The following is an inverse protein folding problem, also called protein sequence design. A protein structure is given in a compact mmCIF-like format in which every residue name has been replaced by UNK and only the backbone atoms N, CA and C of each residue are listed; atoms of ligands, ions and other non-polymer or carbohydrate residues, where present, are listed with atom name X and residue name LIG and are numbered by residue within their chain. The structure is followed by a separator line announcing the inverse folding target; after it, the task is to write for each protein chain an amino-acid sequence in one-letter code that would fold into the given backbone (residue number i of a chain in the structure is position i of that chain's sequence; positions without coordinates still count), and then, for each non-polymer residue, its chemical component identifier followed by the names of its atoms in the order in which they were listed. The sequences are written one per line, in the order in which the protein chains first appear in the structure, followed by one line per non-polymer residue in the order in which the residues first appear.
data_IF_525641711951
#
_entry.id   IF_525641711951
#
_cell.length_a   1.000
_cell.length_b   1.000
_cell.length_c   1.000
_cell.angle_alpha   90.00
_cell.angle_beta   90.00
_cell.angle_gamma   90.00
#
_symmetry.space_group_name_H-M   'P 1'
#
loop_
_entity.id
_entity.type
_entity.pdbx_description
1 polymer ?
#
# COMPACT_ATOMS: atom_id res chain seq x y z
N UNK A 1 30.09 51.20 -5.36
CA UNK A 1 30.25 49.53 -4.88
C UNK A 1 29.44 49.04 -4.49
N UNK A 2 28.63 48.34 -5.23
CA UNK A 2 27.69 47.50 -4.94
C UNK A 2 27.53 46.46 -4.56
N UNK A 3 26.24 46.58 -3.61
CA UNK A 3 26.11 45.12 -2.88
C UNK A 3 26.54 43.88 -3.19
N UNK A 4 27.54 43.69 -2.23
CA UNK A 4 27.34 41.94 -2.33
C UNK A 4 25.86 41.25 -2.27
N UNK A 5 25.64 40.35 -3.37
CA UNK A 5 23.96 39.93 -3.37
C UNK A 5 24.35 38.18 -3.19
N UNK A 6 23.77 37.60 -1.96
CA UNK A 6 23.92 36.13 -1.69
C UNK A 6 23.28 35.36 -2.61
N UNK A 7 23.69 34.14 -2.49
CA UNK A 7 23.58 32.91 -3.91
C UNK A 7 22.12 33.02 -4.11
N UNK A 8 21.74 32.89 -5.61
CA UNK A 8 20.21 32.34 -5.75
C UNK A 8 19.82 31.13 -5.74
N UNK A 9 19.13 30.57 -4.41
CA UNK A 9 19.21 28.74 -4.67
C UNK A 9 18.29 28.48 -6.01
N UNK A 10 17.41 29.34 -6.33
CA UNK A 10 16.74 28.76 -7.35
C UNK A 10 16.99 28.92 -8.25
N UNK A 11 18.27 29.59 -8.48
CA UNK A 11 19.11 29.66 -10.16
C UNK A 11 19.98 27.78 -9.94
N UNK A 12 20.29 27.53 -8.86
CA UNK A 12 21.24 26.30 -9.05
C UNK A 12 20.89 25.42 -9.08
N UNK A 13 21.58 25.02 -10.76
CA UNK A 13 21.40 23.25 -11.31
C UNK A 13 21.89 22.12 -10.41
N UNK A 14 21.08 21.53 -10.14
CA UNK A 14 21.32 20.48 -9.20
C UNK A 14 22.21 19.45 -10.65
N UNK A 15 21.72 19.33 -11.79
CA UNK A 15 22.99 18.51 -13.04
C UNK A 15 24.00 19.21 -13.23
N UNK A 16 23.88 20.31 -12.64
CA UNK A 16 24.94 21.26 -13.35
C UNK A 16 25.82 22.09 -12.54
N UNK A 17 25.88 21.77 -11.03
CA UNK A 17 26.03 22.53 -9.74
C UNK A 17 26.86 22.89 -9.73
N UNK A 18 28.35 22.65 -10.09
CA UNK A 18 29.87 23.41 -10.38
C UNK A 18 29.39 24.76 -10.80
N UNK A 19 29.06 24.54 -12.36
CA UNK A 19 28.51 25.73 -13.71
C UNK A 19 27.87 26.61 -12.55
N UNK A 20 26.64 25.90 -12.34
CA UNK A 20 25.67 27.29 -11.76
C UNK A 20 26.04 27.76 -10.63
N UNK A 21 26.74 27.74 -9.82
CA UNK A 21 27.43 27.98 -8.73
C UNK A 21 28.65 28.79 -9.07
N UNK A 22 29.29 28.57 -10.02
CA UNK A 22 30.45 29.67 -10.23
C UNK A 22 29.61 30.65 -10.84
N UNK A 23 28.58 30.67 -11.17
CA UNK A 23 28.10 31.44 -12.41
C UNK A 23 27.23 32.70 -11.60
N UNK A 24 26.52 31.75 -10.65
CA UNK A 24 26.21 32.34 -9.59
C UNK A 24 26.66 33.01 -8.39
N UNK A 25 28.10 32.58 -7.99
CA UNK A 25 29.04 33.00 -7.43
C UNK A 25 29.61 34.25 -8.17
N UNK A 26 29.87 34.48 -9.48
CA UNK A 26 30.24 36.06 -9.91
C UNK A 26 29.02 36.40 -10.28
N UNK A 27 27.98 36.31 -10.24
CA UNK A 27 26.94 37.35 -10.47
C UNK A 27 26.46 37.85 -8.53
N UNK A 28 26.56 37.24 -7.64
CA UNK A 28 26.72 37.75 -6.36
C UNK A 28 27.91 38.41 -5.96
N UNK A 29 28.52 38.45 -6.56
CA UNK A 29 30.49 39.09 -6.24
C UNK A 29 30.68 38.35 -5.46
N UNK A 30 30.45 37.55 -4.73
CA UNK A 30 31.59 36.52 -4.12
C UNK A 30 32.38 35.62 -4.60
N UNK A 31 32.22 35.21 -5.80
CA UNK A 31 33.28 34.82 -6.55
C UNK A 31 33.98 35.85 -7.47
N UNK A 32 35.38 35.94 -7.14
CA UNK A 32 36.08 37.46 -8.54
C UNK A 32 36.13 36.39 -9.72
N UNK A 33 36.47 37.34 -10.40
CA UNK A 33 36.40 37.28 -12.27
C UNK A 33 37.48 36.68 -12.43
N UNK A 34 38.22 36.82 -11.92
CA UNK A 34 39.52 36.45 -12.45
C UNK A 34 39.91 34.97 -12.32
N UNK A 35 39.52 34.62 -10.65
CA UNK A 35 39.50 33.55 -10.04
C UNK A 35 38.48 32.35 -11.09
N UNK A 36 37.00 32.60 -11.54
CA UNK A 36 35.99 32.45 -12.41
C UNK A 36 37.09 31.98 -13.81
N UNK A 37 37.96 32.78 -14.80
CA UNK A 37 38.25 33.17 -15.63
C UNK A 37 39.38 32.01 -15.75
N UNK A 38 39.97 31.46 -14.47
CA UNK A 38 40.60 30.92 -14.71
C UNK A 38 40.53 29.23 -14.74
N UNK A 39 39.28 28.68 -13.90
CA UNK A 39 38.30 27.31 -14.02
C UNK A 39 38.62 26.73 -15.18
N UNK A 40 38.36 27.36 -16.17
CA UNK A 40 37.98 26.36 -17.09
C UNK A 40 39.61 25.67 -17.73
N UNK A 41 40.58 26.61 -17.68
CA UNK A 41 42.07 26.12 -17.75
C UNK A 41 42.40 25.46 -16.59
N UNK A 42 42.17 25.22 -15.19
CA UNK A 42 42.55 24.26 -14.33
C UNK A 42 41.65 23.21 -14.55
N UNK A 43 40.56 22.99 -14.85
CA UNK A 43 39.57 22.09 -15.45
C UNK A 43 40.34 21.12 -16.44
N UNK A 44 41.11 21.85 -17.28
CA UNK A 44 41.56 21.25 -18.55
C UNK A 44 42.81 20.57 -18.31
N UNK A 45 43.75 20.81 -16.82
CA UNK A 45 44.77 20.20 -16.38
C UNK A 45 44.05 18.66 -15.77
N UNK A 46 43.24 19.09 -15.05
CA UNK A 46 42.42 17.68 -14.33
C UNK A 46 42.69 17.10 -15.67
N UNK A 47 41.44 16.98 -16.38
CA UNK A 47 41.20 16.39 -17.54
C UNK A 47 42.44 15.58 -18.23
N UNK A 48 43.48 16.70 -18.44
CA UNK A 48 44.33 15.67 -19.16
C UNK A 48 45.06 14.86 -18.12
N UNK A 49 45.52 15.01 -17.03
CA UNK A 49 46.03 14.00 -15.61
C UNK A 49 44.74 12.58 -16.06
N UNK A 50 43.84 12.92 -15.88
CA UNK A 50 42.38 11.70 -16.00
C UNK A 50 42.59 10.93 -17.06
N UNK A 51 42.82 11.61 -18.44
CA UNK A 51 43.06 10.99 -19.92
C UNK A 51 44.43 10.09 -19.98
N UNK A 52 45.43 10.50 -19.38
CA UNK A 52 46.56 10.14 -19.05
C UNK A 52 46.42 8.85 -18.18
N UNK A 53 45.54 8.64 -16.98
CA UNK A 53 44.97 7.33 -16.54
C UNK A 53 44.54 6.70 -17.49
N UNK A 54 43.51 7.11 -18.27
CA UNK A 54 42.59 6.32 -19.08
C UNK A 54 42.97 5.58 -20.17
N UNK A 55 43.93 6.20 -21.03
CA UNK A 55 44.76 5.79 -21.59
C UNK A 55 46.39 4.72 -21.14
N UNK A 56 46.28 4.97 -19.71
CA UNK A 56 46.95 4.40 -19.40
C UNK A 56 49.04 4.88 -19.90
N UNK A 57 49.09 6.41 -20.50
CA UNK A 57 49.86 6.73 -20.96
C UNK A 57 50.30 6.52 -22.56
N UNK A 58 49.32 5.23 -23.00
CA UNK A 58 49.78 4.67 -24.24
C UNK A 58 49.13 5.77 -25.64
N UNK A 59 48.76 6.62 -25.40
CA UNK A 59 47.63 7.51 -26.33
C UNK A 59 47.95 9.24 -26.14
N UNK A 60 47.92 9.97 -26.85
CA UNK A 60 47.16 11.31 -26.43
C UNK A 60 46.31 11.82 -26.91
N UNK A 61 45.61 10.16 -28.01
CA UNK A 61 44.25 11.19 -28.65
C UNK A 61 43.29 9.94 -28.45
N UNK A 62 41.91 10.63 -28.06
CA UNK A 62 40.64 10.10 -27.74
C UNK A 62 39.88 10.45 -28.36
N UNK A 63 38.36 9.07 -28.69
CA UNK A 63 37.46 9.85 -29.61
C UNK A 63 36.76 10.97 -28.78
N UNK A 64 35.81 12.02 -29.57
CA UNK A 64 35.67 12.94 -29.11
C UNK A 64 34.25 12.26 -27.67
N UNK A 65 33.49 11.67 -28.23
CA UNK A 65 32.55 11.08 -27.10
C UNK A 65 33.17 10.62 -25.34
N UNK A 66 34.39 9.56 -26.23
CA UNK A 66 35.08 9.48 -24.88
C UNK A 66 35.46 10.44 -23.91
N UNK A 67 36.30 11.52 -24.37
CA UNK A 67 36.53 12.55 -24.16
C UNK A 67 35.64 13.44 -23.18
N UNK A 68 34.33 13.42 -23.98
CA UNK A 68 32.97 14.10 -23.51
C UNK A 68 32.25 13.33 -21.80
N UNK A 69 33.00 11.70 -22.26
CA UNK A 69 31.99 11.49 -21.19
C UNK A 69 33.57 11.10 -19.78
N UNK A 70 34.61 10.92 -20.09
CA UNK A 70 35.36 11.64 -18.95
C UNK A 70 35.44 13.24 -18.26
N UNK A 71 35.10 13.98 -19.09
CA UNK A 71 34.63 15.96 -18.97
C UNK A 71 33.72 15.71 -17.83
N UNK A 72 32.35 15.02 -17.86
CA UNK A 72 30.93 14.63 -17.52
C UNK A 72 31.73 13.89 -16.14
N UNK A 73 32.49 12.72 -16.06
CA UNK A 73 32.79 12.14 -14.99
C UNK A 73 33.27 13.29 -13.98
N UNK A 74 34.34 13.95 -14.78
CA UNK A 74 34.98 14.94 -13.51
C UNK A 74 34.27 15.88 -12.86
N UNK A 75 33.16 16.38 -13.90
CA UNK A 75 32.23 17.44 -13.37
C UNK A 75 31.42 17.44 -12.70
N UNK A 76 30.78 15.82 -12.87
CA UNK A 76 30.09 15.21 -11.67
C UNK A 76 30.40 15.27 -10.09
N UNK A 77 31.80 14.67 -10.19
CA UNK A 77 32.74 14.29 -8.80
C UNK A 77 32.85 15.65 -8.16
N UNK A 78 32.99 16.79 -9.14
CA UNK A 78 33.10 18.50 -8.61
C UNK A 78 31.31 18.53 -8.11
N UNK A 79 30.51 18.44 -8.79
CA UNK A 79 29.37 18.54 -8.50
C UNK A 79 29.13 17.64 -6.88
N UNK A 80 29.27 16.59 -6.81
CA UNK A 80 28.54 16.04 -5.74
C UNK A 80 29.05 16.26 -4.78
N UNK A 81 31.15 16.72 -4.76
CA UNK A 81 31.68 17.33 -3.51
C UNK A 81 31.02 18.31 -2.88
N UNK A 82 30.64 19.40 -3.82
CA UNK A 82 30.34 20.64 -3.50
C UNK A 82 28.23 21.15 -3.14
N UNK A 83 27.82 19.90 -3.59
CA UNK A 83 26.71 19.55 -2.64
C UNK A 83 26.77 19.12 -1.32
N UNK A 84 28.03 18.55 -1.02
CA UNK A 84 27.88 18.04 0.54
C UNK A 84 27.50 19.40 1.65
N UNK A 85 27.93 20.55 1.06
CA UNK A 85 27.80 21.77 1.60
C UNK A 85 26.29 22.35 1.41
N UNK A 86 25.96 22.88 3.10
CA UNK A 86 24.79 22.86 3.48
C UNK A 86 24.63 24.31 2.94
N UNK A 87 25.05 25.15 2.52
CA UNK A 87 24.76 26.75 2.32
C UNK A 87 25.89 26.46 0.58
N UNK A 88 25.48 27.36 -0.76
CA UNK A 88 25.81 27.39 -1.65
C UNK A 88 27.49 28.48 -1.19
N UNK A 89 27.29 29.60 0.00
CA UNK A 89 27.92 30.49 0.32
C UNK A 89 29.40 29.78 0.46
N UNK A 90 28.89 28.52 1.41
CA UNK A 90 30.23 27.55 1.82
C UNK A 90 31.31 27.07 0.71
N UNK A 91 30.58 26.06 -0.18
CA UNK A 91 30.76 25.91 -1.04
C UNK A 91 31.87 27.33 -2.10
N UNK A 92 31.27 27.76 -2.19
CA UNK A 92 31.95 29.16 -3.14
C UNK A 92 33.60 29.97 -2.39
N UNK A 93 33.48 29.85 -0.94
CA UNK A 93 34.44 29.99 -0.10
C UNK A 93 35.43 28.95 -0.11
N UNK A 94 35.41 27.59 -0.20
CA UNK A 94 35.99 26.77 -0.73
C UNK A 94 36.83 26.33 -1.68
N UNK A 95 36.12 26.78 -2.76
CA UNK A 95 36.41 26.89 -4.33
C UNK A 95 37.28 28.28 -4.17
N UNK A 96 37.57 29.23 -3.60
CA UNK A 96 38.03 30.17 -3.62
C UNK A 96 39.87 30.09 -2.31
N UNK A 97 39.26 28.68 -1.57
CA UNK A 97 40.60 28.38 -0.76
C UNK A 97 41.75 27.15 -1.62
N UNK A 98 41.22 27.15 -2.49
CA UNK A 98 41.95 26.20 -2.75
C UNK A 98 42.06 26.34 -4.91
N UNK A 99 42.70 25.43 -5.78
CA UNK A 99 42.67 25.51 -6.67
C UNK A 99 41.11 24.17 -7.07
N UNK A 100 41.42 24.07 -8.92
CA UNK A 100 40.31 23.09 -9.13
C UNK A 100 41.00 21.82 -9.11
N UNK A 101 42.49 21.63 -8.94
CA UNK A 101 43.06 20.21 -9.20
C UNK A 101 43.26 19.83 -7.26
N UNK A 102 43.29 20.75 -6.80
CA UNK A 102 43.45 20.46 -5.51
C UNK A 102 41.87 20.18 -4.96
N UNK A 103 40.59 21.01 -5.18
CA UNK A 103 39.48 20.22 -4.71
C UNK A 103 39.09 18.98 -6.08
N UNK A 104 39.56 18.48 -7.15
CA UNK A 104 39.09 17.28 -7.71
C UNK A 104 39.66 16.16 -7.28
N UNK A 105 41.00 16.50 -6.45
CA UNK A 105 40.98 15.47 -5.59
C UNK A 105 40.55 15.39 -4.03
N UNK A 106 40.30 16.04 -3.39
CA UNK A 106 39.14 16.23 -2.48
C UNK A 106 37.62 15.45 -2.56
N UNK A 107 36.83 15.86 -4.15
CA UNK A 107 35.59 15.41 -4.23
C UNK A 107 36.53 13.63 -5.17
N UNK A 108 37.31 13.71 -5.46
CA UNK A 108 37.63 11.88 -5.54
C UNK A 108 37.64 10.96 -4.24
N UNK A 109 38.06 11.81 -3.22
CA UNK A 109 38.13 10.79 -1.79
C UNK A 109 36.53 11.02 -1.26
N UNK A 110 36.17 12.08 -1.41
CA UNK A 110 34.59 12.08 -0.68
C UNK A 110 33.90 11.04 -1.34
N UNK A 111 34.01 10.93 -3.53
CA UNK A 111 33.16 10.54 -4.42
C UNK A 111 33.32 8.75 -3.60
N UNK A 112 34.79 8.19 -3.30
CA UNK A 112 35.13 7.02 -2.92
C UNK A 112 34.68 6.44 -1.19
N UNK A 113 34.14 7.79 -0.53
CA UNK A 113 33.81 7.58 0.58
C UNK A 113 32.45 7.28 1.26
N UNK A 114 31.46 7.93 -0.52
CA UNK A 114 30.13 8.16 -0.40
C UNK A 114 29.90 6.89 -0.89
N UNK A 115 30.62 6.15 -2.20
CA UNK A 115 30.32 5.12 -2.72
C UNK A 115 30.32 3.64 -1.28
N UNK A 116 31.28 3.88 -0.77
CA UNK A 116 31.15 2.69 0.18
C UNK A 116 30.29 2.90 1.32
N UNK A 117 29.95 4.61 1.66
CA UNK A 117 28.71 4.31 2.39
C UNK A 117 27.40 3.93 1.95
N UNK A 118 26.99 4.33 0.64
CA UNK A 118 26.17 3.73 0.07
C UNK A 118 25.79 2.04 -0.43
N UNK A 119 26.95 1.46 -0.54
CA UNK A 119 27.25 0.14 -0.56
C UNK A 119 27.05 -0.04 1.07
N UNK A 120 27.24 0.51 2.29
CA UNK A 120 26.62 -0.08 3.41
C UNK A 120 25.24 0.36 3.76
N UNK A 121 24.85 1.27 2.87
CA UNK A 121 23.12 1.66 2.95
C UNK A 121 22.45 0.13 2.35
N UNK A 122 23.09 -0.21 1.20
CA UNK A 122 22.48 -1.04 0.61
C UNK A 122 22.49 -2.49 1.35
N UNK A 123 23.55 -2.73 2.20
CA UNK A 123 23.63 -3.81 2.81
C UNK A 123 22.16 -4.28 4.06
N UNK A 124 22.14 -2.61 4.29
CA UNK A 124 21.61 -2.08 5.59
C UNK A 124 20.11 -2.79 4.64
N UNK A 125 19.75 -2.49 4.06
CA UNK A 125 18.51 -1.89 3.34
C UNK A 125 18.03 -3.65 2.81
N UNK A 126 18.83 -4.02 2.45
CA UNK A 126 19.03 -5.34 1.72
C UNK A 126 18.29 -6.80 2.63
N UNK A 127 18.93 -6.36 3.85
CA UNK A 127 18.54 -7.69 5.31
C UNK A 127 17.10 -7.39 5.63
N UNK A 128 16.46 -6.01 5.55
CA UNK A 128 15.19 -5.66 6.20
C UNK A 128 14.02 -5.86 4.82
N UNK A 129 14.51 -6.38 3.81
CA UNK A 129 13.23 -6.46 2.62
C UNK A 129 12.01 -6.99 3.00
N UNK A 130 11.17 -6.74 2.66
CA UNK A 130 9.61 -7.61 2.75
C UNK A 130 9.85 -9.36 2.12
N UNK A 131 9.63 -9.88 2.55
CA UNK A 131 9.40 -11.41 2.08
C UNK A 131 8.36 -11.54 0.85
N UNK A 132 8.44 -11.08 -0.18
CA UNK A 132 7.10 -11.30 -0.98
C UNK A 132 7.45 -11.97 -2.46
N UNK A 133 6.45 -12.71 -3.14
CA UNK A 133 6.62 -13.89 -4.54
C UNK A 133 6.88 -12.22 -5.04
N UNK A 134 7.26 -11.45 -5.30
CA UNK A 134 7.23 -10.33 -6.52
C UNK A 134 8.60 -10.53 -6.95
N UNK A 135 9.20 -11.03 -8.25
CA UNK A 135 10.54 -11.15 -8.90
C UNK A 135 11.27 -9.68 -9.18
N UNK A 136 10.59 -8.91 -9.68
CA UNK A 136 10.81 -7.33 -9.80
C UNK A 136 11.86 -6.67 -8.67
N UNK A 137 10.65 -6.67 -7.61
CA UNK A 137 11.74 -6.06 -6.31
C UNK A 137 12.52 -7.36 -5.41
N UNK A 138 12.35 -8.39 -5.57
CA UNK A 138 13.44 -9.31 -5.31
C UNK A 138 15.07 -8.63 -5.92
N UNK A 139 14.69 -8.75 -7.50
CA UNK A 139 15.70 -8.74 -8.14
C UNK A 139 16.20 -7.52 -8.51
N UNK A 140 15.56 -6.25 -8.50
CA UNK A 140 16.32 -5.42 -7.64
C UNK A 140 17.74 -5.32 -6.58
N UNK A 141 17.30 -5.91 -5.48
CA UNK A 141 18.80 -6.20 -4.71
C UNK A 141 19.22 -7.29 -4.60
N UNK A 142 19.28 -8.26 -5.63
CA UNK A 142 19.93 -9.51 -5.54
C UNK A 142 20.43 -9.56 -7.34
N UNK A 143 20.50 -8.52 -8.19
CA UNK A 143 21.05 -8.27 -9.44
C UNK A 143 21.17 -6.66 -9.97
N UNK A 144 20.26 -6.22 -9.81
CA UNK A 144 20.23 -4.37 -10.38
C UNK A 144 20.89 -3.56 -9.91
N UNK A 145 20.83 -3.53 -8.05
CA UNK A 145 21.73 -2.87 -7.58
C UNK A 145 23.29 -3.68 -7.25
N UNK A 146 23.41 -4.53 -6.94
CA UNK A 146 25.04 -5.35 -7.39
C UNK A 146 25.95 -5.59 -7.94
N UNK A 147 24.76 -5.36 -9.37
CA UNK A 147 25.55 -5.38 -10.80
C UNK A 147 25.83 -4.01 -11.01
N UNK A 148 25.16 -2.88 -10.38
CA UNK A 148 25.99 -1.05 -10.71
C UNK A 148 26.87 -1.38 -9.57
N UNK A 149 26.89 -1.73 -8.05
CA UNK A 149 28.25 -1.79 -7.34
C UNK A 149 29.49 -2.64 -8.56
N UNK A 150 29.86 -3.74 -9.31
CA UNK A 150 30.79 -3.84 -9.70
C UNK A 150 31.18 -3.57 -10.84
N UNK A 151 29.95 -2.89 -12.05
CA UNK A 151 30.26 -1.89 -13.13
C UNK A 151 30.45 -0.88 -12.74
N UNK A 152 30.11 0.06 -11.84
CA UNK A 152 30.52 1.29 -11.96
C UNK A 152 31.68 2.21 -11.42
N UNK A 153 32.48 3.14 -12.09
CA UNK A 153 33.74 3.05 -12.44
C UNK A 153 33.48 4.88 -11.79
N UNK A 154 33.94 5.05 -10.42
CA UNK A 154 33.90 6.29 -9.75
C UNK A 154 35.15 7.43 -10.69
N UNK A 155 35.97 7.17 -11.72
CA UNK A 155 36.96 8.04 -11.74
C UNK A 155 36.84 8.06 -13.45
N UNK A 156 36.49 7.22 -14.45
CA UNK A 156 35.66 7.44 -15.58
C UNK A 156 34.64 7.47 -16.06
N UNK A 157 33.49 7.25 -15.40
CA UNK A 157 32.16 6.93 -15.71
C UNK A 157 31.72 7.28 -14.61
N UNK A 158 31.69 8.35 -13.57
CA UNK A 158 30.98 8.49 -11.95
C UNK A 158 29.97 9.05 -12.30
N UNK A 159 29.35 9.76 -13.61
CA UNK A 159 28.13 10.05 -13.93
C UNK A 159 26.93 8.80 -14.36
N UNK A 160 27.22 7.94 -14.40
CA UNK A 160 26.67 7.09 -15.35
C UNK A 160 25.77 6.43 -14.37
N UNK A 161 24.72 6.10 -14.54
CA UNK A 161 23.67 4.93 -14.00
C UNK A 161 22.76 3.92 -14.22
N UNK A 162 22.38 3.11 -13.40
CA UNK A 162 22.27 1.80 -14.10
C UNK A 162 20.81 1.84 -14.36
N UNK A 163 20.72 1.12 -15.38
CA UNK A 163 19.41 0.92 -16.71
C UNK A 163 18.40 0.07 -15.76
N UNK A 164 19.16 -0.73 -14.98
CA UNK A 164 18.74 -2.08 -14.97
C UNK A 164 17.36 -2.23 -13.49
N UNK A 165 17.16 -1.16 -12.78
CA UNK A 165 16.38 -0.95 -12.06
C UNK A 165 15.06 -0.62 -12.10
N UNK A 166 14.24 -2.08 -11.88
CA UNK A 166 12.75 -1.89 -12.52
C UNK A 166 11.87 -1.81 -11.50
N UNK A 167 12.14 -1.44 -10.30
CA UNK A 167 11.09 -1.49 -9.09
C UNK A 167 10.87 -0.13 -9.47
N UNK A 168 9.55 0.11 -9.29
CA UNK A 168 9.00 1.61 -8.74
C UNK A 168 8.82 2.39 -7.87
N UNK A 169 9.67 3.18 -6.91
CA UNK A 169 8.97 4.12 -6.13
C UNK A 169 8.19 5.24 -6.55
N UNK A 170 7.37 5.48 -5.22
CA UNK A 170 6.52 6.08 -5.11
C UNK A 170 6.66 7.62 -5.72
N UNK A 171 8.04 8.02 -4.94
CA UNK A 171 8.40 8.61 -5.50
C UNK A 171 9.83 8.76 -5.95
N UNK A 172 10.45 8.94 -6.82
CA UNK A 172 11.63 8.49 -7.59
C UNK A 172 12.30 9.99 -8.33
N UNK A 173 13.39 10.52 -7.90
CA UNK A 173 13.99 11.57 -8.70
C UNK A 173 14.79 11.25 -9.80
N UNK A 174 14.41 10.74 -10.84
CA UNK A 174 15.18 10.47 -12.05
C UNK A 174 16.28 11.70 -12.87
N UNK A 175 16.55 12.89 -11.69
CA UNK A 175 16.83 13.67 -12.46
C UNK A 175 18.52 13.80 -11.75
N UNK A 176 18.66 13.19 -10.28
CA UNK A 176 19.78 12.59 -10.30
C UNK A 176 20.21 11.66 -10.46
N UNK A 177 21.64 11.74 -10.59
CA UNK A 177 22.66 10.69 -11.71
C UNK A 177 23.59 9.98 -10.62
N UNK A 178 24.08 8.64 -11.37
CA UNK A 178 25.53 7.88 -10.74
C UNK A 178 24.94 7.28 -9.54
N UNK A 179 26.45 7.34 -8.39
CA UNK A 179 26.19 6.88 -7.13
C UNK A 179 25.37 7.69 -6.62
N UNK A 180 24.80 8.67 -6.65
CA UNK A 180 23.79 9.89 -5.98
C UNK A 180 22.60 9.65 -6.16
N UNK A 181 21.54 8.62 -7.34
CA UNK A 181 20.64 9.07 -7.46
C UNK A 181 20.51 6.97 -7.25
N UNK A 182 21.37 6.42 -6.76
CA UNK A 182 21.96 4.89 -6.11
C UNK A 182 21.33 4.80 -4.43
N UNK A 183 22.20 6.23 -4.00
CA UNK A 183 21.63 6.05 -2.67
C UNK A 183 20.25 7.13 -2.48
N UNK A 184 19.82 7.68 -2.87
CA UNK A 184 18.21 8.98 -3.44
C UNK A 184 17.15 7.49 -3.35
N UNK A 185 17.20 6.16 -4.84
CA UNK A 185 16.46 5.24 -4.68
C UNK A 185 16.49 4.47 -3.29
N UNK A 186 17.67 3.77 -2.60
CA UNK A 186 17.52 3.47 -1.64
C UNK A 186 17.42 4.02 -0.01
N UNK A 187 17.15 5.09 0.16
CA UNK A 187 16.97 5.61 1.03
C UNK A 187 15.17 5.86 0.86
N UNK A 188 14.56 6.00 -0.65
CA UNK A 188 12.88 6.15 -0.69
C UNK A 188 12.41 4.91 -0.38
N UNK A 189 13.03 3.64 -0.90
CA UNK A 189 12.93 2.58 -0.83
C UNK A 189 12.73 1.65 0.41
N UNK A 190 13.72 2.59 1.53
CA UNK A 190 13.97 2.21 2.98
C UNK A 190 12.60 2.34 3.75
N UNK A 191 12.22 3.66 3.36
CA UNK A 191 11.01 4.66 4.35
C UNK A 191 9.39 3.90 3.24
N UNK A 192 9.44 3.60 2.41
CA UNK A 192 8.56 2.77 1.64
C UNK A 192 8.39 0.92 2.42
N UNK A 193 9.58 0.43 2.25
CA UNK A 193 9.78 -0.93 2.91
C UNK A 193 9.43 -1.02 4.29
N UNK A 194 9.83 0.08 5.49
CA UNK A 194 10.27 -0.14 6.54
C UNK A 194 7.97 0.37 6.79
N UNK A 195 7.20 0.75 5.75
CA UNK A 195 6.12 0.69 6.03
C UNK A 195 5.30 -0.38 5.84
N UNK A 196 6.12 -1.02 4.64
CA UNK A 196 5.55 -2.76 4.16
C UNK A 196 5.53 -3.58 5.46
N UNK A 197 6.75 -3.31 6.03
CA UNK A 197 6.98 -4.59 6.97
C UNK A 197 6.16 -4.26 8.53
N UNK A 198 5.73 -3.63 8.69
CA UNK A 198 4.04 -3.22 9.98
C UNK A 198 3.44 -4.47 9.56
N UNK A 199 3.06 -5.10 8.46
CA UNK A 199 2.12 -5.91 8.14
C UNK A 199 2.64 -7.25 8.17
N UNK A 200 2.08 -8.47 7.70
CA UNK A 200 2.72 -9.70 7.86
C UNK A 200 2.81 -10.27 6.20
N UNK A 201 3.95 -10.48 5.87
CA UNK A 201 3.96 -11.00 4.53
C UNK A 201 3.19 -11.96 3.71
N UNK A 202 2.73 -12.57 4.67
CA UNK A 202 1.51 -13.17 3.63
C UNK A 202 0.53 -12.91 3.40
N UNK A 203 -0.12 -12.00 4.25
CA UNK A 203 -1.08 -10.36 3.86
C UNK A 203 -0.63 -10.02 2.62
N UNK A 204 0.29 -9.26 2.83
CA UNK A 204 0.94 -8.56 1.68
C UNK A 204 1.19 -9.31 0.11
N UNK A 205 1.63 -10.60 0.52
CA UNK A 205 1.31 -12.02 -0.83
C UNK A 205 0.04 -11.89 -1.22
N UNK A 206 -0.52 -12.08 -0.47
CA UNK A 206 -2.74 -12.43 -1.10
C UNK A 206 -2.70 -11.22 -1.66
N UNK A 207 -2.26 -9.88 -1.19
CA UNK A 207 -2.89 -8.66 -1.58
C UNK A 207 -2.51 -8.57 -3.18
N UNK A 208 -0.99 -9.06 -3.09
CA UNK A 208 -0.57 -9.10 -4.41
C UNK A 208 -1.05 -10.12 -5.55
N UNK A 209 -1.52 -11.13 -5.05
CA UNK A 209 -2.28 -12.36 -5.95
C UNK A 209 -3.48 -12.00 -6.18
N UNK A 210 -4.22 -10.49 -5.43
CA UNK A 210 -5.95 -10.26 -5.86
C UNK A 210 -5.86 -9.51 -6.63
N UNK A 211 -4.64 -8.49 -6.33
CA UNK A 211 -4.38 -7.66 -7.50
C UNK A 211 -3.98 -8.08 -8.72
N UNK A 212 -3.66 -8.89 -8.94
CA UNK A 212 -3.07 -9.44 -10.37
C UNK A 212 -3.71 -10.08 -10.90
N UNK A 213 -4.51 -11.24 -10.16
CA UNK A 213 -5.98 -11.53 -10.79
C UNK A 213 -7.04 -10.70 -11.08
N UNK A 214 -7.30 -9.23 -10.42
CA UNK A 214 -8.06 -9.07 -10.83
C UNK A 214 -7.74 -7.59 -12.02
N UNK A 215 -6.66 -7.50 -12.11
CA UNK A 215 -5.58 -7.00 -13.39
C UNK A 215 -5.86 -7.86 -14.44
N UNK A 216 -5.52 -9.18 -14.16
CA UNK A 216 -5.31 -9.68 -15.44
C UNK A 216 -3.56 -10.03 -16.00
N UNK A 217 -2.41 -9.87 -14.78
CA UNK A 217 -1.24 -9.85 -14.88
C UNK A 217 -0.53 -10.57 -13.67
N UNK A 218 0.43 -10.88 -14.56
CA UNK A 218 1.85 -11.85 -13.49
C UNK A 218 2.21 -10.80 -12.28
N UNK A 219 1.46 -11.07 -11.53
CA UNK A 219 2.29 -10.35 -10.18
C UNK A 219 3.48 -10.54 -9.80
N UNK A 220 4.41 -11.45 -10.38
CA UNK A 220 5.37 -12.10 -10.26
C UNK A 220 6.67 -11.03 -11.33
N UNK A 221 5.90 -10.85 -11.88
CA UNK A 221 6.72 -10.32 -13.22
C UNK A 221 6.39 -8.68 -13.27
N UNK A 222 5.46 -8.14 -12.69
CA UNK A 222 5.08 -6.89 -12.87
C UNK A 222 5.48 -5.91 -11.80
N UNK A 223 6.03 -4.64 -12.34
CA UNK A 223 6.71 -3.62 -11.69
C UNK A 223 5.31 -2.74 -10.50
N UNK A 224 5.43 -3.80 -9.24
CA UNK A 224 4.27 -3.39 -8.73
C UNK A 224 5.03 -2.50 -7.32
N UNK A 225 4.92 -1.43 -7.20
CA UNK A 225 4.77 -0.40 -6.11
C UNK A 225 4.34 -1.53 -4.88
N UNK A 226 5.10 -1.88 -3.54
CA UNK A 226 4.51 -2.68 -2.35
C UNK A 226 3.57 -1.49 -1.51
N UNK A 227 4.63 -0.31 -1.50
CA UNK A 227 4.01 0.39 -0.35
C UNK A 227 2.80 1.24 -0.98
N UNK A 228 2.36 1.43 -2.33
CA UNK A 228 1.59 2.10 -2.41
C UNK A 228 0.02 0.94 -2.68
N UNK A 229 0.38 -0.03 -2.94
CA UNK A 229 -0.58 -1.16 -3.12
C UNK A 229 -1.14 -1.20 -1.41
N UNK A 230 -0.42 -1.37 -0.62
CA UNK A 230 -0.77 -1.42 0.78
C UNK A 230 -1.22 -0.35 1.38
N UNK A 231 -0.58 0.53 0.77
CA UNK A 231 -0.97 1.61 2.11
C UNK A 231 -2.76 2.16 0.90
N UNK A 232 -2.92 2.51 -0.34
CA UNK A 232 -4.18 2.56 -0.48
C UNK A 232 -5.41 1.49 0.33
N UNK A 233 -5.03 0.04 -0.16
CA UNK A 233 -5.81 -0.60 0.53
C UNK A 233 -6.08 -0.66 2.47
N UNK A 234 -5.11 -0.03 2.94
CA UNK A 234 -4.98 0.63 4.19
C UNK A 234 -5.68 1.46 4.49
N UNK A 235 -5.76 2.82 3.54
CA UNK A 235 -6.52 3.76 4.03
C UNK A 235 -8.14 3.20 4.20
N UNK A 236 -8.79 2.87 2.97
CA UNK A 236 -10.29 2.02 3.10
C UNK A 236 -10.68 1.06 4.34
N UNK A 237 -9.59 0.29 4.54
CA UNK A 237 -9.68 -0.65 5.60
C UNK A 237 -9.91 0.09 7.13
N UNK A 238 -9.20 1.02 7.12
CA UNK A 238 -9.14 2.21 8.63
C UNK A 238 -10.33 2.88 8.36
N UNK A 239 -11.27 3.72 7.47
CA UNK A 239 -12.23 4.15 7.04
C UNK A 239 -13.10 3.30 7.46
N UNK A 240 -13.22 1.90 6.83
CA UNK A 240 -14.02 0.76 7.74
C UNK A 240 -14.15 0.10 9.20
N UNK A 241 -13.02 0.92 9.93
CA UNK A 241 -12.82 0.82 11.52
C UNK A 241 -12.34 -0.87 11.60
N UNK A 242 -11.57 -1.43 10.51
CA UNK A 242 -11.34 -2.50 10.38
C UNK A 242 -9.64 -3.16 10.39
N UNK A 243 -9.50 -4.63 10.79
CA UNK A 243 -8.02 -4.85 11.52
C UNK A 243 -7.47 -4.79 10.34
N UNK A 244 -5.86 -4.66 10.35
CA UNK A 244 -4.68 -4.43 9.30
C UNK A 244 -4.16 -6.10 9.32
N UNK A 245 -4.99 -7.15 10.03
CA UNK A 245 -4.60 -8.58 9.59
C UNK A 245 -4.46 -9.35 8.26
N UNK A 246 -6.13 -8.42 7.84
CA UNK A 246 -6.01 -9.03 6.18
C UNK A 246 -6.23 -7.92 5.47
N UNK A 247 -5.45 -7.44 4.37
CA UNK A 247 -5.16 -6.28 4.00
C UNK A 247 -6.26 -5.84 2.77
N UNK A 248 -7.52 -7.32 2.57
CA UNK A 248 -8.05 -7.20 1.37
C UNK A 248 -9.38 -6.36 1.64
N UNK A 249 -10.16 -6.05 0.72
CA UNK A 249 -11.50 -5.53 0.56
C UNK A 249 -12.74 -6.53 0.66
N UNK A 250 -13.60 -6.84 1.62
CA UNK A 250 -14.68 -7.40 1.24
C UNK A 250 -15.74 -6.55 0.18
N UNK A 251 -16.56 -8.29 -0.52
CA UNK A 251 -17.28 -6.81 -1.17
C UNK A 251 -19.08 -6.13 0.15
N UNK A 252 -19.10 -6.71 1.10
CA UNK A 252 -19.45 -5.91 1.75
C UNK A 252 -18.61 -4.58 2.20
N UNK A 253 -17.48 -5.13 2.23
CA UNK A 253 -16.76 -3.45 3.15
C UNK A 253 -16.84 -2.60 1.30
N UNK A 254 -16.56 -2.84 0.30
CA UNK A 254 -16.59 -2.29 -0.69
C UNK A 254 -17.96 -0.95 -0.47
N UNK A 255 -19.00 -1.70 -0.45
CA UNK A 255 -20.26 -1.56 -0.62
C UNK A 255 -20.76 0.01 0.64
N UNK A 256 -20.35 -0.23 1.75
CA UNK A 256 -20.01 0.22 3.31
C UNK A 256 -19.53 1.72 2.43
N UNK A 257 -18.08 1.16 2.38
CA UNK A 257 -17.16 2.68 1.49
C UNK A 257 -17.56 3.62 0.40
N UNK A 258 -18.49 2.54 -0.56
CA UNK A 258 -19.38 3.89 -1.29
C UNK A 258 -20.20 4.77 -0.43
N UNK A 259 -21.30 4.13 -0.10
CA UNK A 259 -21.94 4.68 0.75
C UNK A 259 -21.80 5.58 1.70
N UNK A 260 -20.08 5.48 2.43
CA UNK A 260 -19.53 6.50 3.01
C UNK A 260 -19.12 8.07 2.27
N UNK A 261 -18.34 7.64 1.32
CA UNK A 261 -17.95 8.31 0.43
C UNK A 261 -19.39 8.93 -0.69
N UNK A 262 -19.87 8.18 -0.36
CA UNK A 262 -21.08 9.10 -1.73
C UNK A 262 -22.01 10.61 -1.34
N UNK A 263 -21.11 11.44 -2.35
CA UNK A 263 -21.72 12.84 -1.90
C UNK A 263 -20.70 14.12 -1.24
N UNK A 264 -19.43 12.76 -1.06
CA UNK A 264 -18.58 14.27 -0.17
C UNK A 264 -18.23 15.11 -1.15
N UNK A 265 -18.09 16.54 -0.64
CA UNK A 265 -17.42 17.21 -1.12
C UNK A 265 -15.77 17.33 -1.01
N UNK A 266 -14.84 17.59 -1.93
CA UNK A 266 -13.53 17.70 -2.00
C UNK A 266 -13.09 18.29 -0.89
N UNK A 267 -13.41 19.31 -0.07
CA UNK A 267 -13.16 19.74 1.02
C UNK A 267 -12.92 18.70 2.02
N UNK A 268 -14.16 18.14 2.31
CA UNK A 268 -14.36 17.25 3.19
C UNK A 268 -13.71 15.66 3.31
N UNK A 269 -13.61 15.28 1.81
CA UNK A 269 -12.72 14.06 1.25
C UNK A 269 -11.25 14.49 1.75
N UNK A 270 -10.53 15.81 1.59
CA UNK A 270 -9.28 16.10 2.11
C UNK A 270 -9.51 15.88 3.91
N UNK A 271 -10.04 16.32 4.53
CA UNK A 271 -10.20 16.30 6.09
C UNK A 271 -10.05 14.76 6.68
N UNK A 272 -11.11 14.13 6.04
CA UNK A 272 -11.66 12.76 6.41
C UNK A 272 -10.44 11.85 5.53
N UNK A 273 -9.31 12.17 4.71
CA UNK A 273 -8.60 11.26 4.24
C UNK A 273 -7.32 11.30 5.62
N UNK A 274 -6.70 12.78 6.11
CA UNK A 274 -6.44 13.18 7.02
C UNK A 274 -6.54 12.74 8.17
N UNK A 275 -7.74 12.32 8.35
CA UNK A 275 -8.15 11.89 10.03
C UNK A 275 -7.71 10.48 10.02
N UNK A 276 -7.67 9.82 8.64
CA UNK A 276 -7.77 8.13 8.44
C UNK A 276 -6.25 7.69 8.86
N UNK A 277 -5.27 8.78 8.09
CA UNK A 277 -3.53 8.74 8.06
C UNK A 277 -3.61 8.99 9.36
N UNK A 278 -3.65 9.72 10.43
CA UNK A 278 -3.69 10.13 11.75
C UNK A 278 -3.32 8.73 12.46
N UNK A 279 -5.13 7.99 12.37
CA UNK A 279 -5.19 7.06 12.74
C UNK A 279 -4.00 5.94 12.42
N UNK A 280 -3.71 5.47 11.36
CA UNK A 280 -2.92 4.81 10.83
C UNK A 280 -1.06 4.90 11.68
N UNK A 281 -0.96 6.07 11.40
CA UNK A 281 0.02 6.63 11.89
C UNK A 281 0.18 6.05 13.20
N UNK A 282 -0.85 6.50 14.45
CA UNK A 282 -1.27 6.00 15.55
C UNK A 282 -1.16 5.02 15.82
N UNK A 283 -2.06 3.55 14.84
CA UNK A 283 -2.26 2.45 15.21
C UNK A 283 -0.79 1.52 14.75
N UNK A 284 0.10 1.94 14.02
CA UNK A 284 1.17 1.51 13.41
C UNK A 284 2.37 1.91 14.52
N UNK A 285 2.26 3.16 14.95
CA UNK A 285 3.12 3.17 15.99
C UNK A 285 4.17 3.70 15.20
N UNK A 286 3.85 4.86 14.18
CA UNK A 286 5.09 5.14 13.07
C UNK A 286 5.21 6.63 13.91
N UNK A 287 6.83 6.75 14.02
CA UNK A 287 7.40 7.98 14.73
C UNK A 287 8.63 8.54 13.96
N UNK A 288 8.99 7.49 12.79
CA UNK A 288 9.97 8.33 11.72
C UNK A 288 9.35 9.33 11.15
N UNK A 289 9.74 10.75 11.30
CA UNK A 289 9.27 11.85 10.44
C UNK A 289 9.24 11.82 9.56
N UNK A 290 10.56 11.28 8.49
CA UNK A 290 10.26 11.06 7.12
C UNK A 290 9.16 10.17 6.36
N UNK A 291 9.41 9.22 7.49
CA UNK A 291 8.11 7.80 7.25
C UNK A 291 6.24 8.79 6.74
N UNK A 292 6.75 9.51 7.92
CA UNK A 292 5.19 10.00 7.96
C UNK A 292 4.90 11.53 7.44
N UNK A 293 5.90 12.34 6.67
CA UNK A 293 6.04 12.72 5.51
C UNK A 293 5.79 12.53 3.90
N UNK A 294 6.66 11.04 3.79
CA UNK A 294 6.07 10.03 2.75
C UNK A 294 4.70 9.88 2.69
N UNK A 295 3.87 9.44 4.19
CA UNK A 295 2.85 8.69 3.43
C UNK A 295 1.55 10.29 3.47
N UNK A 296 1.98 11.69 4.19
CA UNK A 296 1.28 12.50 4.08
C UNK A 296 1.22 13.13 2.11
N UNK A 297 2.56 13.54 1.99
CA UNK A 297 2.58 13.57 0.17
C UNK A 297 2.11 12.62 -0.85
N UNK A 298 2.05 11.56 -0.52
CA UNK A 298 1.44 10.14 -0.90
C UNK A 298 0.08 10.40 -1.33
N UNK A 299 -0.53 11.06 0.12
CA UNK A 299 -1.95 10.74 0.06
C UNK A 299 -2.27 12.11 -0.57
N UNK A 300 -1.69 13.32 -1.14
CA UNK A 300 -2.06 14.45 -1.86
C UNK A 300 -2.38 13.61 -3.38
N UNK A 301 -1.45 13.36 -3.58
CA UNK A 301 -1.92 12.56 -5.35
C UNK A 301 -3.01 11.36 -5.22
N UNK A 302 -3.30 10.36 -3.83
CA UNK A 302 -4.31 9.66 -3.53
C UNK A 302 -5.81 10.36 -3.92
N UNK A 303 -5.73 11.68 -2.80
CA UNK A 303 -7.10 12.00 -3.00
C UNK A 303 -7.55 12.36 -4.01
N UNK A 304 -6.41 12.81 -4.70
CA UNK A 304 -7.19 13.34 -6.63
C UNK A 304 -7.44 12.19 -7.05
N UNK A 305 -6.50 11.30 -6.57
CA UNK A 305 -6.83 9.73 -7.83
C UNK A 305 -8.75 9.38 -7.31
N UNK A 306 -8.48 9.73 -5.87
CA UNK A 306 -10.25 9.24 -5.28
C UNK A 306 -11.15 10.56 -5.74
N UNK A 307 -11.09 11.57 -5.81
CA UNK A 307 -11.82 12.48 -6.15
C UNK A 307 -12.62 12.03 -7.75
N UNK A 308 -11.33 11.47 -8.17
CA UNK A 308 -11.34 11.53 -10.14
C UNK A 308 -12.43 10.06 -10.05
N UNK A 309 -11.79 9.46 -9.23
CA UNK A 309 -13.08 7.89 -9.06
C UNK A 309 -14.39 8.00 -8.64
N UNK A 310 -14.50 9.05 -8.05
CA UNK A 310 -15.68 9.49 -7.47
C UNK A 310 -16.69 9.74 -8.17
N UNK A 311 -15.95 11.40 -8.90
CA UNK A 311 -16.53 11.80 -9.89
C UNK A 311 -17.14 10.76 -10.90
N UNK A 312 -16.51 9.30 -11.46
CA UNK A 312 -16.56 8.66 -13.17
C UNK A 312 -16.80 7.17 -12.62
N UNK A 313 -17.48 6.82 -11.24
CA UNK A 313 -18.13 6.19 -10.51
C UNK A 313 -16.95 5.05 -10.85
N UNK A 314 -15.93 4.94 -10.56
CA UNK A 314 -14.57 4.00 -10.99
C UNK A 314 -13.80 3.53 -9.58
N UNK A 315 -14.51 4.00 -8.25
CA UNK A 315 -14.03 3.63 -6.90
C UNK A 315 -13.16 2.23 -7.04
N UNK A 316 -14.18 0.90 -7.71
CA UNK A 316 -13.25 -0.05 -7.14
C UNK A 316 -11.61 -0.49 -7.59
N UNK A 317 -11.66 0.53 -8.46
CA UNK A 317 -10.02 0.54 -9.43
C UNK A 317 -9.23 1.23 -8.36
N UNK A 318 -9.47 1.76 -7.60
CA UNK A 318 -8.33 1.96 -6.47
C UNK A 318 -8.14 0.96 -5.10
N UNK A 319 -9.00 -0.12 -5.25
CA UNK A 319 -9.19 -1.11 -4.11
C UNK A 319 -9.23 -2.53 -4.98
N UNK A 320 -8.07 -3.19 -3.73
CA UNK A 320 -8.24 -4.82 -3.90
C UNK A 320 -9.04 -5.87 -3.36
N UNK A 321 -9.90 -5.96 -3.99
CA UNK A 321 -10.88 -6.91 -3.03
C UNK A 321 -11.08 -8.69 -2.93
N UNK A 322 -11.23 -9.16 -1.84
CA UNK A 322 -11.16 -10.55 -1.28
C UNK A 322 -11.68 -10.60 -2.97
N UNK A 323 -11.16 -11.65 -3.55
CA UNK A 323 -11.21 -12.94 -4.52
C UNK A 323 -11.91 -13.31 -3.98
N UNK A 324 -14.32 -13.52 -4.33
CA UNK A 324 -14.91 -14.24 -3.90
C UNK A 324 -14.76 -15.44 -4.95
N UNK A 325 -14.14 -16.43 -4.17
CA UNK A 325 -14.08 -18.23 -4.60
C UNK A 325 -15.28 -18.68 -4.74
N UNK A 326 -16.06 -18.71 -5.97
CA UNK A 326 -17.31 -19.01 -6.49
C UNK A 326 -17.21 -20.58 -5.87
N UNK A 327 -17.31 -20.74 -4.92
CA UNK A 327 -18.20 -21.79 -4.23
C UNK A 327 -19.40 -21.72 -4.47
N UNK A 328 -19.70 -22.37 -5.82
CA UNK A 328 -21.30 -22.99 -5.58
C UNK A 328 -21.23 -23.44 -4.90
N UNK A 329 -22.36 -23.06 -4.32
CA UNK A 329 -23.38 -23.38 -3.10
C UNK A 329 -22.83 -23.34 -1.69
N UNK A 330 -22.74 -22.03 -1.31
CA UNK A 330 -22.92 -21.66 0.31
C UNK A 330 -24.11 -21.74 1.06
N UNK A 331 -24.80 -22.99 1.04
CA UNK A 331 -25.63 -23.63 1.75
C UNK A 331 -25.54 -23.85 3.18
N UNK A 332 -24.72 -23.29 3.94
CA UNK A 332 -24.48 -23.55 5.77
C UNK A 332 -24.43 -22.36 5.99
N UNK A 333 -25.67 -21.95 6.96
CA UNK A 333 -25.41 -21.44 7.74
C UNK A 333 -23.96 -21.53 9.33
N UNK A 334 -23.19 -21.32 9.57
CA UNK A 334 -21.86 -21.82 10.16
C UNK A 334 -22.23 -21.31 11.54
N UNK A 335 -22.28 -22.06 12.29
CA UNK A 335 -21.69 -21.79 14.28
C UNK A 335 -20.32 -21.15 13.92
N UNK A 336 -19.94 -19.64 13.13
CA UNK A 336 -18.99 -19.13 13.01
C UNK A 336 -18.76 -18.24 13.84
N UNK A 337 -17.77 -16.99 13.35
CA UNK A 337 -17.53 -15.69 13.78
C UNK A 337 -18.71 -15.06 13.55
N UNK A 338 -19.38 -14.22 14.57
CA UNK A 338 -19.97 -12.67 14.51
C UNK A 338 -19.12 -11.34 13.59
N UNK A 339 -20.27 -11.26 12.86
CA UNK A 339 -19.96 -9.90 12.05
C UNK A 339 -19.81 -8.43 13.01
N UNK A 340 -19.31 -7.63 12.57
CA UNK A 340 -18.93 -6.33 13.54
C UNK A 340 -19.96 -5.83 13.81
N UNK A 341 -20.44 -4.97 14.70
CA UNK A 341 -21.67 -4.21 14.62
C UNK A 341 -21.63 -3.07 13.79
N UNK A 342 -21.03 -2.59 13.09
CA UNK A 342 -20.60 -1.69 11.89
C UNK A 342 -21.58 -2.19 10.85
N UNK A 343 -20.85 -3.53 10.32
CA UNK A 343 -21.60 -4.56 9.43
C UNK A 343 -22.84 -4.81 9.51
N UNK A 344 -23.48 -5.25 11.09
CA UNK A 344 -24.60 -5.56 11.38
C UNK A 344 -25.15 -4.27 11.32
N UNK A 345 -25.05 -3.02 11.09
CA UNK A 345 -26.24 -2.06 11.13
C UNK A 345 -26.16 -1.70 9.64
N UNK A 346 -25.26 -1.93 9.21
CA UNK A 346 -25.15 -1.24 7.21
C UNK A 346 -26.42 -2.59 7.07
N UNK A 347 -26.14 -3.89 6.81
CA UNK A 347 -26.84 -4.95 6.16
C UNK A 347 -28.36 -4.55 6.56
N UNK A 348 -28.12 -4.73 7.91
CA UNK A 348 -29.68 -4.21 9.01
C UNK A 348 -30.73 -2.97 8.01
N UNK A 349 -29.79 -2.08 8.03
CA UNK A 349 -30.36 -0.77 7.42
C UNK A 349 -30.59 -1.19 5.30
N UNK A 350 -29.81 -1.79 4.81
CA UNK A 350 -30.37 -2.17 3.78
C UNK A 350 -30.93 -3.30 3.60
N UNK A 351 -31.20 -4.49 4.56
CA UNK A 351 -32.45 -5.11 4.58
C UNK A 351 -33.64 -4.09 4.82
N UNK A 352 -34.27 -3.19 5.57
CA UNK A 352 -34.79 -2.11 6.01
C UNK A 352 -35.16 -1.45 4.87
N UNK A 353 -34.42 -1.21 3.77
CA UNK A 353 -34.47 -0.02 2.75
C UNK A 353 -35.10 -0.99 1.63
N UNK A 354 -34.76 -2.05 1.76
CA UNK A 354 -35.56 -2.76 0.82
C UNK A 354 -36.92 -2.93 0.59
N UNK A 355 -37.34 -2.88 -0.87
CA UNK A 355 -38.56 -2.95 -1.63
C UNK A 355 -39.44 -4.48 -1.31
N UNK A 356 -38.21 -5.00 -1.56
CA UNK A 356 -39.18 -6.15 -2.03
C UNK A 356 -38.61 -7.41 -0.85
N UNK A 357 -38.96 -9.00 -1.02
CA UNK A 357 -38.39 -9.60 -0.19
C UNK A 357 -37.35 -10.79 -0.74
N UNK A 358 -37.54 -10.44 -1.99
CA UNK A 358 -35.95 -11.24 -3.09
C UNK A 358 -35.25 -10.36 -2.45
N UNK A 359 -35.18 -9.59 -3.36
CA UNK A 359 -33.80 -8.39 -2.63
C UNK A 359 -33.09 -8.49 -1.23
N UNK A 360 -33.94 -8.77 0.18
CA UNK A 360 -33.87 -8.92 1.41
C UNK A 360 -33.39 -10.38 1.30
N UNK A 361 -33.64 -11.15 0.51
CA UNK A 361 -33.03 -12.55 0.47
C UNK A 361 -31.89 -12.80 0.00
N UNK A 362 -31.64 -11.98 -1.11
CA UNK A 362 -29.96 -11.68 -2.00
C UNK A 362 -28.82 -11.11 -0.93
N UNK A 363 -29.60 -10.14 -0.45
CA UNK A 363 -27.95 -9.26 0.67
C UNK A 363 -28.05 -10.66 1.72
N UNK A 364 -29.24 -11.20 2.18
CA UNK A 364 -28.77 -12.15 3.66
C UNK A 364 -28.15 -13.61 3.32
N UNK A 365 -28.57 -14.25 2.38
CA UNK A 365 -27.47 -15.03 0.69
C UNK A 365 -25.67 -14.68 0.85
N UNK A 366 -25.98 -13.36 0.55
CA UNK A 366 -24.47 -12.57 -0.13
C UNK A 366 -23.80 -12.35 1.28
N UNK A 367 -24.04 -12.00 2.41
CA UNK A 367 -23.78 -10.83 3.52
C UNK A 367 -23.38 -12.08 4.90
N UNK A 368 -24.77 -12.81 4.92
CA UNK A 368 -24.80 -13.06 6.51
C UNK A 368 -24.41 -14.69 6.11
N UNK A 369 -23.32 -15.17 7.08
CA UNK A 369 -22.86 -16.30 6.73
C UNK A 369 -22.35 -16.97 8.68
N UNK A 370 -23.12 -16.35 9.27
CA UNK A 370 -23.02 -17.04 10.89
C UNK A 370 -24.84 -17.04 11.09
N UNK A 371 -24.71 -18.11 12.20
CA UNK A 371 -26.06 -18.42 12.44
C UNK A 371 -26.36 -17.30 13.57
N UNK A 372 -25.15 -16.74 14.46
CA UNK A 372 -26.06 -15.59 15.61
C UNK A 372 -26.17 -14.43 14.80
N UNK A 373 -25.38 -13.98 13.88
CA UNK A 373 -25.84 -13.23 12.63
C UNK A 373 -27.39 -12.92 12.22
N UNK A 374 -27.35 -14.13 11.84
CA UNK A 374 -28.95 -14.37 11.50
C UNK A 374 -30.42 -14.76 12.48
N UNK A 375 -29.59 -14.88 13.48
CA UNK A 375 -30.78 -14.96 14.35
C UNK A 375 -30.87 -13.72 14.67
N UNK A 376 -29.60 -12.80 15.09
CA UNK A 376 -29.56 -10.99 15.55
C UNK A 376 -30.24 -10.37 14.80
N UNK A 377 -30.39 -10.79 13.07
CA UNK A 377 -31.08 -9.99 12.48
C UNK A 377 -32.69 -10.62 12.70
N UNK A 378 -32.76 -11.81 12.41
CA UNK A 378 -34.50 -11.99 12.86
C UNK A 378 -34.78 -11.29 14.34
N UNK A 379 -33.93 -11.24 15.00
CA UNK A 379 -34.94 -10.19 16.66
C UNK A 379 -35.07 -9.01 16.45
N UNK A 380 -33.78 -8.55 14.87
CA UNK A 380 -34.02 -6.91 14.86
C UNK A 380 -35.47 -6.64 13.80
N UNK A 381 -36.35 -7.12 13.66
CA UNK A 381 -37.62 -7.37 13.02
C UNK A 381 -37.52 -6.81 11.53
N UNK A 382 -36.41 -7.07 11.06
CA UNK A 382 -35.97 -7.05 9.70
C UNK A 382 -37.26 -7.46 8.61
N UNK A 383 -38.44 -8.55 9.26
CA UNK A 383 -39.21 -9.10 8.33
C UNK A 383 -40.27 -9.06 8.60
N UNK A 384 -41.26 -9.18 8.07
CA UNK A 384 -42.74 -9.01 8.50
C UNK A 384 -43.84 -9.91 8.03
N UNK A 385 -44.80 -10.62 8.72
CA UNK A 385 -45.80 -11.27 8.40
C UNK A 385 -45.37 -12.73 7.34
N UNK A 386 -45.62 -12.50 5.71
CA UNK A 386 -45.13 -13.10 4.72
C UNK A 386 -43.98 -13.40 4.54
N UNK A 387 -43.29 -12.18 4.85
CA UNK A 387 -41.87 -12.17 4.24
C UNK A 387 -40.89 -13.65 4.91
N UNK A 388 -41.31 -13.91 6.15
CA UNK A 388 -41.09 -15.36 7.02
C UNK A 388 -41.17 -16.19 5.98
N UNK A 389 -42.18 -16.38 6.03
CA UNK A 389 -42.83 -17.56 5.31
C UNK A 389 -41.44 -17.90 3.75
N UNK A 390 -41.39 -16.79 2.94
CA UNK A 390 -40.40 -16.77 1.88
C UNK A 390 -39.13 -17.21 2.52
N UNK A 391 -38.31 -16.48 3.72
CA UNK A 391 -37.49 -16.55 4.01
C UNK A 391 -37.04 -18.11 4.65
N UNK A 392 -37.85 -18.76 5.60
CA UNK A 392 -37.97 -20.02 5.74
C UNK A 392 -37.91 -21.05 5.27
N UNK A 393 -38.68 -20.97 3.85
CA UNK A 393 -38.94 -21.58 2.70
C UNK A 393 -37.43 -21.67 1.81
N UNK A 394 -36.43 -20.75 1.76
CA UNK A 394 -35.27 -20.59 1.11
C UNK A 394 -34.14 -21.43 1.68
N UNK A 395 -34.47 -21.79 3.30
CA UNK A 395 -33.29 -22.68 3.95
C UNK A 395 -33.77 -24.04 3.86
N UNK A 396 -32.33 -25.13 3.93
CA UNK A 396 -32.42 -26.32 3.83
C UNK A 396 -32.46 -27.37 5.02
N UNK A 397 -32.86 -28.66 5.03
CA UNK A 397 -33.29 -28.72 6.59
C UNK A 397 -32.24 -28.72 7.18
N UNK A 398 -30.57 -28.77 7.44
CA UNK A 398 -29.44 -28.45 8.53
C UNK A 398 -29.37 -26.93 8.88
N UNK A 399 -30.14 -26.73 7.57
CA UNK A 399 -30.04 -24.92 8.61
C UNK A 399 -30.82 -24.80 9.29
N UNK A 400 -32.30 -25.46 8.88
CA UNK A 400 -33.50 -25.41 10.13
C UNK A 400 -32.96 -25.95 11.27
N UNK A 401 -32.39 -27.22 10.84
CA UNK A 401 -31.94 -28.53 12.35
C UNK A 401 -31.31 -27.34 13.08
N UNK A 402 -29.95 -26.79 12.63
CA UNK A 402 -29.53 -26.20 13.18
C UNK A 402 -29.36 -24.60 13.79
N UNK A 403 -30.72 -23.82 13.51
CA UNK A 403 -31.23 -23.03 13.96
C UNK A 403 -32.45 -23.14 15.30
N UNK A 404 -32.81 -24.81 14.95
CA UNK A 404 -33.63 -25.27 15.96
C UNK A 404 -33.17 -25.23 17.24
N UNK A 405 -31.80 -26.33 16.44
CA UNK A 405 -30.57 -26.65 18.06
C UNK A 405 -29.79 -25.27 18.55
N UNK A 406 -29.82 -24.59 18.34
CA UNK A 406 -29.03 -22.92 18.96
C UNK A 406 -30.28 -22.44 19.17
N UNK A 407 -31.16 -22.36 18.59
CA UNK A 407 -32.57 -21.00 19.69
C UNK A 407 -33.70 -21.34 20.37
N UNK A 408 -33.63 -22.86 20.03
CA UNK A 408 -34.42 -23.57 20.96
C UNK A 408 -34.10 -24.88 22.10
N UNK A 409 -32.77 -24.50 22.35
CA UNK A 409 -32.15 -25.98 23.14
C UNK A 409 -33.10 -26.47 24.50
N UNK A 410 -32.90 -25.18 25.04
CA UNK A 410 -33.50 -25.09 26.33
C UNK A 410 -35.11 -25.86 26.20
N UNK A 411 -35.26 -25.37 25.40
CA UNK A 411 -36.87 -26.17 25.18
C UNK A 411 -37.02 -27.71 24.81
N UNK A 412 -36.08 -27.57 24.33
CA UNK A 412 -36.18 -29.13 23.55
C UNK A 412 -35.56 -30.73 24.46
N UNK A 413 -34.56 -29.86 25.77
CA UNK A 413 -33.84 -30.69 26.91
C UNK A 413 -34.63 -30.77 27.86
N UNK A 414 -36.16 -29.74 28.01
CA UNK A 414 -36.81 -30.08 29.20
C UNK A 414 -38.04 -31.31 28.51
N UNK A 415 -37.74 -32.12 28.02
CA UNK A 415 -39.11 -32.94 27.69
C UNK A 415 -38.15 -33.72 26.38
N UNK A 416 -38.35 -35.42 26.38
CA UNK A 416 -38.08 -36.34 25.35
C UNK A 416 -39.25 -36.34 24.45
N UNK A 417 -39.72 -35.41 24.00
CA UNK A 417 -40.87 -35.13 23.17
C UNK A 417 -40.41 -34.42 21.90
N UNK A 418 -41.00 -35.55 20.94
CA UNK A 418 -40.75 -35.39 19.15
C UNK A 418 -40.94 -34.15 18.79
N UNK A 419 -40.44 -33.72 18.11
CA UNK A 419 -40.09 -31.99 17.26
C UNK A 419 -41.93 -32.07 16.77
N UNK A 420 -43.07 -33.01 16.67
CA UNK A 420 -44.07 -32.52 16.27
C UNK A 420 -44.90 -32.20 17.86
N UNK A 421 -44.52 -33.41 19.42
CA UNK A 421 -45.19 -33.10 20.45
C UNK A 421 -45.01 -31.11 20.53
N UNK A 422 -43.59 -30.78 20.42
CA UNK A 422 -43.60 -29.46 20.46
C UNK A 422 -44.12 -28.56 20.04
N UNK A 423 -44.15 -28.38 18.39
CA UNK A 423 -45.16 -27.73 17.57
C UNK A 423 -46.56 -27.67 17.90
N UNK A 424 -47.07 -28.57 19.40
CA UNK A 424 -48.28 -28.92 19.68
C UNK A 424 -48.71 -27.83 21.09
N UNK A 425 -47.29 -27.75 21.58
CA UNK A 425 -47.55 -26.87 22.82
C UNK A 425 -48.08 -25.39 22.80
N UNK A 426 -48.40 -24.74 23.29
CA UNK A 426 -48.50 -23.28 23.27
C UNK A 426 -47.32 -22.53 24.51
N UNK A 427 -46.34 -22.33 23.64
CA UNK A 427 -45.15 -22.17 23.96
C UNK A 427 -45.60 -20.18 23.59
N UNK A 428 -44.80 -19.21 25.03
CA UNK A 428 -44.71 -18.29 24.78
C UNK A 428 -43.47 -17.68 24.28
N UNK A 429 -43.44 -17.39 22.78
CA UNK A 429 -42.31 -16.88 22.22
C UNK A 429 -42.08 -15.29 22.60
N UNK A 430 -40.38 -14.90 22.65
CA UNK A 430 -40.52 -13.65 23.06
C UNK A 430 -39.80 -13.07 21.81
N UNK A 431 -39.94 -13.50 20.69
CA UNK A 431 -39.47 -12.48 19.48
C UNK A 431 -40.96 -12.66 18.15
N UNK A 432 -41.34 -12.05 17.21
CA UNK A 432 -42.16 -11.98 16.56
C UNK A 432 -41.83 -13.37 15.23
N UNK A 433 -40.30 -13.46 15.17
CA UNK A 433 -40.10 -14.39 14.10
C UNK A 433 -39.62 -15.84 14.71
N UNK A 434 -40.04 -16.06 16.22
CA UNK A 434 -40.15 -17.21 16.85
C UNK A 434 -41.40 -17.93 16.44
N UNK A 435 -42.08 -17.48 16.73
CA UNK A 435 -44.27 -17.40 16.59
C UNK A 435 -44.31 -17.90 15.07
N UNK A 436 -43.93 -16.91 13.87
CA UNK A 436 -43.70 -17.03 12.30
C UNK A 436 -42.26 -18.43 12.28
N UNK A 437 -42.03 -18.51 12.56
CA UNK A 437 -41.15 -19.74 12.35
C UNK A 437 -42.21 -21.10 12.61
N UNK A 438 -42.45 -21.21 14.23
CA UNK A 438 -43.45 -21.85 14.34
C UNK A 438 -44.56 -22.45 13.43
N UNK A 439 -45.07 -21.45 13.51
CA UNK A 439 -46.48 -21.83 12.84
C UNK A 439 -46.14 -21.69 11.31
N UNK A 440 -44.82 -21.26 10.46
CA UNK A 440 -44.10 -21.94 9.21
C UNK A 440 -44.02 -23.75 9.21
N UNK A 441 -43.11 -24.04 10.49
CA UNK A 441 -43.13 -25.20 10.55
C UNK A 441 -44.51 -26.26 10.79
N UNK A 442 -45.32 -25.73 10.75
CA UNK A 442 -46.54 -25.82 11.35
C UNK A 442 -47.05 -26.39 10.21
N UNK A 443 -47.00 -26.06 9.01
CA UNK A 443 -47.43 -25.94 7.69
C UNK A 443 -46.49 -26.89 6.86
N UNK A 444 -45.32 -27.69 6.83
CA UNK A 444 -44.41 -28.56 6.58
C UNK A 444 -45.39 -29.69 6.71
N UNK A 445 -45.10 -30.71 4.73
CA UNK A 445 -45.23 -31.85 4.97
C UNK A 445 -44.70 -32.63 6.36
N UNK A 446 -45.25 -33.68 7.02
CA UNK A 446 -44.72 -34.72 7.63
C UNK A 446 -43.43 -35.53 7.47
N UNK A 447 -43.16 -35.62 5.90
CA UNK A 447 -41.97 -36.24 5.69
C UNK A 447 -40.98 -35.50 6.14
N UNK A 448 -40.93 -34.06 5.68
CA UNK A 448 -40.11 -33.26 5.81
C UNK A 448 -39.96 -32.83 7.20
N UNK A 449 -40.66 -32.56 8.48
CA UNK A 449 -40.51 -32.54 9.93
C UNK A 449 -39.71 -33.75 10.00
N UNK A 450 -40.04 -34.91 9.85
CA UNK A 450 -39.39 -35.79 10.23
C UNK A 450 -37.93 -35.93 9.89
N UNK A 451 -37.23 -36.11 8.59
CA UNK A 451 -36.22 -35.38 8.38
C UNK A 451 -35.09 -34.46 9.05
N UNK A 452 -36.44 -33.13 8.95
CA UNK A 452 -35.53 -32.05 9.87
C UNK A 452 -35.51 -32.53 11.97
N UNK A 453 -36.17 -33.21 12.10
CA UNK A 453 -36.31 -34.02 13.87
C UNK A 453 -35.07 -35.20 13.80
N UNK A 454 -34.86 -36.02 12.82
CA UNK A 454 -33.45 -36.62 12.72
C UNK A 454 -31.86 -35.66 13.04
N UNK A 455 -32.30 -34.61 12.03
CA UNK A 455 -30.96 -33.80 11.72
C UNK A 455 -30.59 -33.27 13.22
N UNK A 456 -31.88 -32.61 14.17
CA UNK A 456 -31.79 -31.92 15.39
C UNK A 456 -31.54 -33.00 16.51
N UNK A 457 -31.84 -34.28 16.34
CA UNK A 457 -31.12 -35.13 17.38
C UNK A 457 -30.05 -35.57 16.74
N UNK A 458 -29.03 -35.77 16.15
CA UNK A 458 -27.91 -35.86 15.56
C UNK A 458 -26.83 -34.51 15.94
N UNK A 459 -27.38 -33.06 15.65
CA UNK A 459 -26.59 -32.16 16.41
C UNK A 459 -26.47 -32.07 17.95
N UNK A 460 -27.66 -32.72 19.19
CA UNK A 460 -27.78 -32.29 19.97
C UNK A 460 -26.97 -33.52 20.97
N UNK A 461 -27.09 -34.74 19.87
CA UNK A 461 -26.32 -35.95 20.17
C UNK A 461 -24.46 -35.68 20.30
N UNK A 462 -24.27 -34.53 19.26
CA UNK A 462 -22.77 -34.12 19.05
C UNK A 462 -22.61 -33.33 20.02
N UNK A 463 -23.24 -32.81 20.60
CA UNK A 463 -22.65 -31.54 21.52
C UNK A 463 -22.61 -31.79 22.65
N UNK A 464 -22.94 -33.07 23.38
CA UNK A 464 -22.92 -33.42 24.48
C UNK A 464 -21.33 -34.37 24.64
N UNK A 465 -20.58 -34.66 23.61
CA UNK A 465 -19.07 -35.20 23.80
C UNK A 465 -18.21 -34.39 24.52
#
# INVERSE_FOLDING_TARGET
MGSIIGINKEKLNHDQYFASLVNEGVRGRLLPLDLAKNIPLELMEVFKEVMRMYTKGESSTLKAETAEDLMKSIVYSLDLYLMKHLNPEDAISHLQSCNIKTLYKEAMIYAEDYFESTKNLYQSVETKRVAVPNIVYNETFTKAIPNFFLDYDILFSAHNTSSDIDYPLVFDDMSVKGIAYIRSYLAAFELENDFCRKFDSKSITLLLQAYGKSNRLNYEQTPINLFELVFNNLVFLTLLDKGYENLLISPIGLEMIKAELSGISKTNLKHLISNILDKIINRLEITVPDLIDLIYRYSESMVERLNNALEYDHLVNMMVLETVAHHKEKTVLETGSKMNNRIFRFIYKKITDCSTVEDKMIILTKYVNSLEDFVDLLKADCFYEKEYDHLFNSLGNLEISTLITSSFKEYMLRGEEKLPTFLSNSIAHSYAWETAFFDWLRKLDKSRIQEIELLVHENLASEIV
#
